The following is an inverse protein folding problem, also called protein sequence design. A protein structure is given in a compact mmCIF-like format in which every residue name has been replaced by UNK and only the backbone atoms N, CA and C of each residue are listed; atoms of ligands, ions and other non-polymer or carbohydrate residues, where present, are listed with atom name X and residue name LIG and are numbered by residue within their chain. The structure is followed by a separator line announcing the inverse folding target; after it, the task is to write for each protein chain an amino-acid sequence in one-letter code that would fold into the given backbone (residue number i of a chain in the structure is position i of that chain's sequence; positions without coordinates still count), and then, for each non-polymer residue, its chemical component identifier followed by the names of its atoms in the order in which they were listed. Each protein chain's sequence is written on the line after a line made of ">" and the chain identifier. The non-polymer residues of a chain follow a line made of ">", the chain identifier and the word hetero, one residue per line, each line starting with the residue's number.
data_IF_758461932365
#
_entry.id   IF_758461932365
#
_cell.length_a   1.000
_cell.length_b   1.000
_cell.length_c   1.000
_cell.angle_alpha   90.00
_cell.angle_beta   90.00
_cell.angle_gamma   90.00
#
_symmetry.space_group_name_H-M   'P 1'
#
loop_
_entity.id
_entity.type
_entity.pdbx_description
1 polymer ?
#
# COMPACT_ATOMS: atom_id res chain seq x y z
N UNK A 1 49.97 16.97 -7.98
CA UNK A 1 49.22 17.25 -9.18
C UNK A 1 48.63 16.58 -9.49
N UNK A 2 48.91 14.95 -10.26
CA UNK A 2 48.16 14.20 -10.62
C UNK A 2 47.34 13.53 -9.87
N UNK A 3 46.90 13.41 -8.87
CA UNK A 3 46.36 12.79 -7.70
C UNK A 3 45.05 13.74 -7.68
N UNK A 4 45.31 15.20 -7.50
CA UNK A 4 44.18 16.03 -7.58
C UNK A 4 43.62 16.07 -9.20
N UNK A 5 43.93 15.98 -10.16
CA UNK A 5 43.47 15.89 -11.19
C UNK A 5 42.70 14.58 -11.30
N UNK A 6 42.97 13.02 -10.60
CA UNK A 6 42.03 12.09 -10.87
C UNK A 6 40.93 12.38 -9.86
N UNK A 7 41.17 12.61 -9.17
CA UNK A 7 40.27 13.15 -7.65
C UNK A 7 39.02 14.06 -8.70
N UNK A 8 39.42 15.36 -9.52
CA UNK A 8 38.71 15.88 -10.44
C UNK A 8 37.99 15.11 -11.54
N UNK A 9 38.32 14.30 -12.22
CA UNK A 9 38.05 13.40 -13.09
C UNK A 9 36.69 12.63 -12.27
N UNK A 10 37.30 11.62 -11.54
CA UNK A 10 36.26 10.85 -10.43
C UNK A 10 34.91 11.48 -10.18
N UNK A 11 35.21 12.65 -9.43
CA UNK A 11 33.57 13.47 -8.79
C UNK A 11 33.47 14.06 -10.48
N UNK A 12 34.01 14.42 -11.32
CA UNK A 12 33.13 15.01 -12.55
C UNK A 12 32.66 13.48 -13.45
N UNK A 13 32.76 12.55 -12.80
CA UNK A 13 32.37 11.30 -13.56
C UNK A 13 30.89 11.15 -13.04
N UNK A 14 30.74 10.96 -11.72
CA UNK A 14 30.18 10.40 -10.24
C UNK A 14 28.98 11.86 -10.75
N UNK A 15 28.84 13.21 -10.89
CA UNK A 15 28.14 14.26 -10.98
C UNK A 15 27.78 13.90 -12.48
N UNK A 16 28.52 13.12 -13.29
CA UNK A 16 27.44 13.21 -14.59
C UNK A 16 27.04 12.23 -14.86
N UNK A 17 27.58 10.98 -13.79
CA UNK A 17 26.13 9.92 -13.98
C UNK A 17 25.18 10.48 -12.97
N UNK A 18 25.35 11.14 -11.55
CA UNK A 18 23.96 11.44 -11.41
C UNK A 18 22.88 12.57 -12.12
N UNK A 19 24.14 13.51 -12.73
CA UNK A 19 22.97 13.98 -13.46
C UNK A 19 22.20 13.17 -14.86
N UNK A 20 22.79 11.91 -15.39
CA UNK A 20 22.27 11.30 -16.46
C UNK A 20 21.10 10.39 -15.33
N UNK A 21 20.98 10.50 -14.43
CA UNK A 21 20.23 9.27 -13.75
C UNK A 21 18.66 10.80 -13.23
N UNK A 22 19.33 11.76 -13.05
CA UNK A 22 18.28 12.68 -12.98
C UNK A 22 17.47 13.17 -13.85
N UNK A 23 17.81 13.13 -15.48
CA UNK A 23 17.78 13.15 -16.42
C UNK A 23 16.84 12.32 -16.83
N UNK A 24 16.96 11.55 -17.08
CA UNK A 24 16.22 9.64 -16.84
C UNK A 24 15.18 9.87 -16.17
N UNK A 25 15.27 9.88 -14.93
CA UNK A 25 13.92 9.76 -13.94
C UNK A 25 12.85 11.30 -14.83
N UNK A 26 13.06 12.31 -14.95
CA UNK A 26 12.21 13.56 -15.09
C UNK A 26 11.64 13.49 -16.54
N UNK A 27 12.41 12.70 -17.82
CA UNK A 27 12.43 12.43 -19.23
C UNK A 27 11.04 12.03 -19.28
N UNK A 28 10.66 13.27 -19.94
CA UNK A 28 9.03 12.53 -21.02
C UNK A 28 9.38 11.75 -21.88
N UNK A 29 10.47 11.60 -22.34
CA UNK A 29 10.26 10.39 -23.80
C UNK A 29 10.20 9.25 -23.18
N UNK A 30 10.58 8.74 -21.97
CA UNK A 30 10.42 7.26 -21.18
C UNK A 30 9.08 6.87 -21.60
N UNK A 31 8.86 5.19 -22.37
CA UNK A 31 7.81 4.44 -22.65
C UNK A 31 6.71 5.26 -21.49
N UNK A 32 7.32 4.72 -19.99
CA UNK A 32 6.64 5.06 -19.22
C UNK A 32 7.01 6.07 -18.09
N UNK A 33 6.64 7.49 -17.48
CA UNK A 33 7.22 8.35 -16.82
C UNK A 33 7.55 8.00 -15.62
N UNK A 34 9.07 7.95 -14.82
CA UNK A 34 9.29 7.69 -13.47
C UNK A 34 8.72 8.87 -12.81
N UNK A 35 9.53 10.25 -13.09
CA UNK A 35 9.48 11.18 -11.94
C UNK A 35 9.89 10.77 -10.26
N UNK A 36 10.43 11.69 -9.46
CA UNK A 36 10.84 11.95 -8.28
C UNK A 36 9.47 10.90 -8.03
N UNK A 37 8.35 11.43 -7.69
CA UNK A 37 7.33 9.93 -7.03
C UNK A 37 7.31 8.86 -7.70
N UNK A 38 7.98 8.52 -8.66
CA UNK A 38 7.61 7.58 -9.69
C UNK A 38 9.33 6.65 -8.43
N UNK A 39 9.99 7.23 -8.17
CA UNK A 39 11.62 6.57 -7.43
C UNK A 39 10.67 6.31 -6.31
N UNK A 40 9.59 6.68 -6.09
CA UNK A 40 9.13 6.41 -4.38
C UNK A 40 8.22 5.29 -4.54
N UNK A 41 7.03 5.55 -5.56
CA UNK A 41 6.32 4.43 -5.78
C UNK A 41 6.51 3.30 -6.58
N UNK A 42 7.43 2.56 -7.92
CA UNK A 42 7.69 1.82 -8.05
C UNK A 42 8.07 0.90 -7.42
N UNK A 43 8.95 0.88 -6.35
CA UNK A 43 9.48 0.10 -4.90
C UNK A 43 8.57 -0.37 -4.02
N UNK A 44 7.34 0.49 -3.60
CA UNK A 44 6.51 0.03 -2.92
C UNK A 44 5.16 -0.29 -3.48
N UNK A 45 4.89 -0.33 -4.53
CA UNK A 45 3.49 -0.90 -5.25
C UNK A 45 4.08 -2.47 -5.62
N UNK A 46 5.55 -2.23 -5.96
CA UNK A 46 5.93 -3.65 -6.39
C UNK A 46 5.92 -5.02 -4.80
N UNK A 47 6.72 -3.87 -4.21
CA UNK A 47 6.73 -4.36 -2.63
C UNK A 47 5.02 -4.98 -2.25
N UNK A 48 3.95 -4.36 -2.79
CA UNK A 48 2.57 -4.45 -2.17
C UNK A 48 2.15 -5.68 -2.86
N UNK A 49 2.53 -5.66 -4.47
CA UNK A 49 1.60 -6.20 -5.23
C UNK A 49 2.84 -7.87 -4.47
N UNK A 50 3.83 -7.81 -5.01
CA UNK A 50 4.48 -9.43 -4.57
C UNK A 50 4.03 -9.95 -3.35
N UNK A 51 3.92 -8.93 -2.43
CA UNK A 51 3.58 -9.89 -1.02
C UNK A 51 1.81 -10.22 -0.78
N UNK A 52 0.97 -9.36 -1.67
CA UNK A 52 -0.26 -9.52 -2.02
C UNK A 52 -0.38 -11.10 -2.75
N UNK A 53 0.12 -11.22 -3.77
CA UNK A 53 0.40 -12.44 -4.95
C UNK A 53 0.74 -13.14 -3.92
N UNK A 54 1.94 -13.83 -3.30
CA UNK A 54 2.41 -14.73 -2.13
C UNK A 54 1.47 -14.88 -1.46
N UNK A 55 0.72 -13.95 -0.59
CA UNK A 55 -0.48 -13.94 0.44
C UNK A 55 -1.00 -14.65 0.34
N UNK A 56 -2.09 -14.21 -0.98
CA UNK A 56 -3.14 -14.55 -1.55
C UNK A 56 -2.88 -15.92 -1.83
N UNK A 57 -1.92 -16.35 -2.29
CA UNK A 57 -1.78 -18.18 -2.74
C UNK A 57 -1.84 -19.29 -1.15
N UNK A 58 -0.47 -18.56 -0.60
CA UNK A 58 0.07 -19.47 0.52
C UNK A 58 -0.12 -18.86 1.32
N UNK A 59 -0.44 -17.80 1.90
CA UNK A 59 -0.47 -17.43 3.52
C UNK A 59 -1.72 -18.33 4.25
N UNK A 60 -0.60 -19.22 5.55
CA UNK A 60 -1.70 -19.69 6.63
C UNK A 60 -2.39 -18.99 7.29
N UNK A 61 -3.44 -19.73 7.53
CA UNK A 61 -4.69 -18.92 8.45
C UNK A 61 -3.97 -17.88 9.42
N UNK A 62 -4.63 -16.48 9.78
CA UNK A 62 -4.52 -15.84 10.69
C UNK A 62 -5.63 -15.40 11.28
N UNK A 63 -4.62 -15.41 12.87
CA UNK A 63 -5.93 -14.97 13.99
C UNK A 63 -6.41 -13.69 14.22
N UNK A 64 -7.34 -13.54 13.39
CA UNK A 64 -8.02 -11.86 13.20
C UNK A 64 -8.50 -11.47 14.48
N UNK A 65 -9.09 -12.08 14.87
CA UNK A 65 -9.84 -11.69 16.13
C UNK A 65 -8.98 -11.87 17.64
N UNK A 66 -7.90 -12.30 18.09
CA UNK A 66 -7.05 -12.51 19.08
C UNK A 66 -7.33 -13.51 20.01
N UNK A 67 -8.39 -14.38 19.09
CA UNK A 67 -8.72 -15.40 20.29
C UNK A 67 -8.53 -17.11 19.88
N UNK A 68 -6.97 -17.08 19.44
CA UNK A 68 -6.52 -18.02 18.33
C UNK A 68 -7.98 -19.16 18.22
N UNK A 69 -8.60 -18.11 17.03
CA UNK A 69 -9.61 -18.85 16.20
C UNK A 69 -8.75 -18.11 14.64
N UNK A 70 -7.95 -18.87 13.49
CA UNK A 70 -7.38 -18.19 12.81
C UNK A 70 -8.45 -18.52 11.53
N UNK A 71 -8.42 -17.76 10.62
CA UNK A 71 -9.29 -17.47 9.63
C UNK A 71 -8.19 -17.56 8.40
N UNK A 72 -8.84 -18.52 7.27
CA UNK A 72 -8.13 -19.04 6.33
C UNK A 72 -8.28 -18.18 5.19
N UNK A 73 -7.26 -17.77 4.27
CA UNK A 73 -7.51 -16.81 3.30
C UNK A 73 -6.92 -17.09 2.06
N UNK A 74 -6.02 -18.21 1.77
CA UNK A 74 -5.51 -18.68 0.64
C UNK A 74 -5.41 -19.41 -0.10
N UNK A 75 -5.19 -19.69 -1.10
CA UNK A 75 -5.17 -20.81 -2.19
C UNK A 75 -5.29 -22.28 -1.50
N UNK A 76 -4.13 -21.92 -0.83
CA UNK A 76 -3.40 -23.39 -0.61
C UNK A 76 -4.25 -23.73 0.79
N UNK A 77 -4.96 -22.74 1.52
CA UNK A 77 -5.93 -23.24 2.36
C UNK A 77 -7.44 -23.18 1.98
N UNK A 78 -7.93 -24.02 0.75
CA UNK A 78 -8.80 -24.06 0.50
C UNK A 78 -10.09 -22.82 -0.14
N UNK A 79 -9.33 -22.15 -0.40
CA UNK A 79 -9.69 -20.70 -0.80
C UNK A 79 -10.02 -20.64 -2.13
N UNK A 80 -10.66 -19.85 -2.67
CA UNK A 80 -11.15 -19.62 -4.20
C UNK A 80 -11.08 -17.98 -4.56
N UNK A 81 -11.16 -17.25 -5.79
CA UNK A 81 -10.99 -15.99 -5.82
C UNK A 81 -11.94 -15.04 -4.86
N UNK A 82 -13.34 -15.63 -4.47
CA UNK A 82 -14.15 -14.98 -4.10
C UNK A 82 -13.95 -14.87 -2.88
N UNK A 83 -13.36 -16.46 -2.06
CA UNK A 83 -13.48 -16.19 -0.92
C UNK A 83 -12.22 -15.89 -0.08
N UNK A 84 -10.99 -15.91 -1.36
CA UNK A 84 -9.85 -15.62 -0.89
C UNK A 84 -9.53 -14.42 -0.76
N UNK A 85 -8.74 -13.96 1.00
CA UNK A 85 -8.89 -12.79 1.08
C UNK A 85 -7.18 -12.69 1.57
N UNK A 86 -6.61 -11.48 2.23
CA UNK A 86 -5.35 -11.39 2.91
C UNK A 86 -6.13 -10.62 3.96
N UNK A 87 -6.09 -11.77 5.11
CA UNK A 87 -6.60 -11.57 6.64
C UNK A 87 -6.34 -10.46 7.56
N UNK A 88 -6.91 -9.00 7.61
CA UNK A 88 -6.05 -7.95 8.55
C UNK A 88 -5.40 -8.48 9.32
N UNK A 89 -4.77 -7.79 9.86
CA UNK A 89 -3.84 -8.15 11.47
C UNK A 89 -4.53 -8.59 12.85
N UNK A 90 -3.80 -9.38 13.41
CA UNK A 90 -4.43 -9.88 14.64
C UNK A 90 -4.97 -8.46 15.56
N UNK A 91 -6.42 -8.84 16.44
CA UNK A 91 -6.56 -7.62 17.37
C UNK A 91 -5.25 -7.80 18.25
N UNK A 92 -4.75 -8.58 18.49
CA UNK A 92 -3.54 -8.62 19.82
C UNK A 92 -2.57 -7.72 19.70
N UNK A 93 -2.48 -7.79 17.81
CA UNK A 93 -1.38 -6.70 17.79
C UNK A 93 -1.91 -5.35 17.75
N UNK A 94 -3.18 -5.19 17.45
CA UNK A 94 -4.45 -3.74 17.87
C UNK A 94 -3.31 -2.49 17.03
N UNK A 95 -3.02 -1.28 17.11
CA UNK A 95 -2.46 -0.73 16.09
C UNK A 95 -1.04 -0.39 16.06
N UNK A 96 -0.35 -1.69 16.82
CA UNK A 96 1.32 -1.37 17.00
C UNK A 96 1.64 -1.95 15.63
N UNK A 97 2.94 -0.97 15.24
CA UNK A 97 3.58 -1.55 14.01
C UNK A 97 4.28 -3.02 14.15
N UNK A 98 3.76 -3.75 13.07
CA UNK A 98 4.47 -5.07 13.36
C UNK A 98 5.25 -5.34 11.73
N UNK A 99 6.10 -4.96 12.04
CA UNK A 99 7.28 -5.47 10.36
C UNK A 99 7.99 -6.76 11.23
N UNK A 100 8.67 -7.55 10.04
CA UNK A 100 9.06 -8.96 9.95
C UNK A 100 10.20 -8.85 11.46
N UNK A 101 10.50 -7.94 11.39
CA UNK A 101 11.78 -7.60 12.73
C UNK A 101 11.23 -7.77 13.85
N UNK A 102 10.29 -7.26 14.33
CA UNK A 102 9.50 -7.38 15.33
C UNK A 102 8.92 -8.56 15.84
N UNK A 103 8.62 -9.43 14.84
CA UNK A 103 8.07 -10.82 15.53
C UNK A 103 9.56 -11.69 15.49
N UNK A 104 9.02 -12.51 16.55
CA UNK A 104 9.94 -13.53 16.96
C UNK A 104 10.67 -14.51 16.08
N UNK A 105 9.77 -15.01 14.91
CA UNK A 105 9.73 -15.65 14.14
C UNK A 105 8.69 -15.40 12.78
N UNK A 106 8.80 -16.08 11.56
CA UNK A 106 8.32 -15.83 10.36
C UNK A 106 6.96 -16.54 10.46
N UNK A 107 7.04 -17.61 11.21
CA UNK A 107 5.32 -17.89 11.39
C UNK A 107 4.39 -17.34 12.51
N UNK A 108 5.25 -16.74 13.37
CA UNK A 108 4.62 -15.59 14.24
C UNK A 108 4.44 -14.69 13.57
N UNK A 109 4.76 -14.02 12.44
CA UNK A 109 4.10 -12.59 11.92
C UNK A 109 2.91 -13.15 10.94
N UNK A 110 3.36 -14.24 10.17
CA UNK A 110 1.88 -14.79 9.27
C UNK A 110 1.05 -15.36 10.25
N UNK A 111 1.46 -15.72 11.69
CA UNK A 111 0.10 -16.20 12.28
C UNK A 111 -0.66 -14.53 12.90
N UNK A 112 -0.16 -13.74 12.80
CA UNK A 112 -0.68 -12.36 13.49
C UNK A 112 -1.13 -11.83 12.44
N UNK A 113 -1.23 -12.05 11.45
CA UNK A 113 -1.81 -11.19 10.11
C UNK A 113 -0.61 -10.36 9.82
N UNK A 114 0.87 -10.10 9.88
CA UNK A 114 1.94 -9.31 9.72
C UNK A 114 1.68 -9.09 7.78
N UNK A 115 1.67 -9.54 7.09
CA UNK A 115 1.41 -9.19 5.66
C UNK A 115 0.17 -8.50 5.14
N UNK A 116 -0.72 -8.10 5.82
CA UNK A 116 -1.70 -7.41 6.07
C UNK A 116 -1.03 -6.16 6.19
N UNK A 117 -0.24 -5.33 7.71
CA UNK A 117 0.33 -4.36 7.38
C UNK A 117 1.40 -3.81 6.35
N UNK A 118 1.89 -4.84 5.93
CA UNK A 118 2.91 -4.63 4.90
C UNK A 118 2.30 -4.59 4.29
N UNK A 119 1.11 -4.74 3.14
CA UNK A 119 0.75 -4.41 1.58
C UNK A 119 -0.41 -3.11 2.18
N UNK A 120 -1.05 -2.61 3.10
CA UNK A 120 -1.50 -1.63 3.14
C UNK A 120 -0.87 -0.50 3.23
N UNK A 121 0.50 -0.53 3.80
CA UNK A 121 1.39 0.15 4.19
C UNK A 121 1.90 0.77 2.78
N UNK A 122 2.55 -0.45 2.55
CA UNK A 122 3.07 0.24 0.90
C UNK A 122 2.58 0.33 -0.49
N UNK A 123 0.80 -0.08 -0.07
CA UNK A 123 0.24 0.35 -0.88
C UNK A 123 0.03 1.88 -0.76
N UNK A 124 -0.53 2.23 0.61
CA UNK A 124 -1.16 3.80 0.87
C UNK A 124 -0.15 4.83 0.22
N UNK A 125 1.17 4.44 0.56
CA UNK A 125 2.14 5.42 0.20
C UNK A 125 2.28 5.15 -1.13
N UNK A 126 2.19 3.91 -2.27
CA UNK A 126 2.78 4.00 -3.55
C UNK A 126 1.59 4.83 -4.33
N UNK A 127 0.26 4.32 -3.62
CA UNK A 127 -1.16 5.76 -4.63
C UNK A 127 -0.82 6.79 -4.26
N UNK A 128 0.01 7.74 -2.34
CA UNK A 128 0.05 8.75 -2.37
C UNK A 128 1.57 8.96 -3.45
N UNK A 129 2.19 8.21 -3.62
CA UNK A 129 3.43 8.32 -4.15
C UNK A 129 2.76 8.87 -5.82
N UNK A 130 1.39 7.74 -6.33
CA UNK A 130 1.02 7.53 -7.91
C UNK A 130 0.18 8.81 -7.96
N UNK A 131 -0.51 9.92 -7.31
CA UNK A 131 -1.34 10.87 -7.40
C UNK A 131 0.05 12.11 -7.27
N UNK A 132 0.76 12.32 -6.37
CA UNK A 132 2.13 13.15 -6.79
C UNK A 132 2.73 12.74 -7.55
N UNK A 133 2.86 12.03 -8.69
CA UNK A 133 3.37 11.70 -10.08
C UNK A 133 2.52 12.21 -11.09
N UNK A 134 1.29 11.81 -10.77
CA UNK A 134 0.21 12.34 -11.90
C UNK A 134 0.40 14.46 -11.81
N UNK A 135 0.62 15.11 -10.57
CA UNK A 135 0.29 16.23 -10.43
C UNK A 135 2.37 16.60 -11.32
N UNK A 136 3.23 15.66 -11.32
CA UNK A 136 4.84 16.04 -11.43
C UNK A 136 4.18 15.60 -12.95
N UNK A 137 3.67 15.01 -13.82
CA UNK A 137 4.16 14.81 -15.07
C UNK A 137 2.82 15.91 -15.67
N UNK A 138 2.01 16.62 -15.00
CA UNK A 138 1.22 17.45 -15.41
C UNK A 138 2.04 18.61 -15.48
N UNK A 139 3.07 18.97 -15.04
CA UNK A 139 4.57 20.01 -14.46
C UNK A 139 5.02 20.26 -16.02
N UNK A 140 5.38 18.43 -16.27
CA UNK A 140 6.81 18.63 -17.41
C UNK A 140 6.31 18.72 -18.73
N UNK A 141 4.81 18.14 -18.80
CA UNK A 141 3.93 18.75 -19.83
C UNK A 141 3.12 19.87 -19.89
N UNK A 142 3.23 20.61 -19.08
CA UNK A 142 3.07 22.38 -19.19
C UNK A 142 1.25 22.20 -18.46
N UNK A 143 0.68 20.99 -18.32
CA UNK A 143 -0.65 21.17 -18.22
C UNK A 143 -1.28 21.69 -17.11
N UNK A 144 -2.65 22.34 -16.75
CA UNK A 144 -2.95 21.75 -15.68
C UNK A 144 -3.23 21.02 -15.03
N UNK A 145 -2.99 21.60 -13.25
CA UNK A 145 -2.58 20.10 -12.12
C UNK A 145 -3.48 19.63 -11.72
N UNK A 146 -4.81 19.57 -12.28
CA UNK A 146 -5.80 18.95 -11.39
C UNK A 146 -6.55 17.32 -11.23
N UNK A 147 -5.77 16.71 -12.57
CA UNK A 147 -5.92 15.09 -12.66
C UNK A 147 -6.00 14.55 -10.96
N UNK A 148 -4.46 14.95 -10.41
CA UNK A 148 -4.53 14.38 -9.09
C UNK A 148 -5.32 14.75 -8.16
N UNK A 149 -5.56 15.76 -8.22
CA UNK A 149 -6.73 16.12 -7.38
C UNK A 149 -8.14 15.15 -7.46
N UNK A 150 -8.55 15.06 -8.76
CA UNK A 150 -9.90 13.99 -9.18
C UNK A 150 -9.45 12.10 -8.47
N UNK A 151 -7.84 12.14 -8.59
CA UNK A 151 -7.39 10.89 -8.11
C UNK A 151 -7.59 10.77 -6.17
N UNK A 152 -7.51 11.89 -6.08
CA UNK A 152 -7.67 12.02 -4.43
C UNK A 152 -8.45 11.45 -3.64
N UNK A 153 -10.06 11.50 -4.27
CA UNK A 153 -11.46 10.93 -4.29
C UNK A 153 -11.18 9.34 -3.53
N UNK A 154 -10.38 8.58 -4.84
CA UNK A 154 -10.19 6.99 -4.38
C UNK A 154 -9.38 7.06 -3.41
N UNK A 155 -8.01 7.66 -3.37
CA UNK A 155 -6.97 7.79 -2.39
C UNK A 155 -7.38 7.73 -0.93
N UNK A 156 -8.56 9.00 -0.86
CA UNK A 156 -9.01 9.46 0.30
C UNK A 156 -9.77 7.67 1.05
N UNK A 157 -10.63 7.21 -0.13
CA UNK A 157 -11.13 6.06 0.68
C UNK A 157 -10.44 4.86 0.60
N UNK A 158 -8.99 4.84 0.09
CA UNK A 158 -8.49 3.24 0.29
C UNK A 158 -7.99 4.02 2.21
N UNK A 159 -7.04 5.37 2.27
CA UNK A 159 -6.92 5.92 3.41
C UNK A 159 -8.03 5.14 4.66
N UNK A 160 -9.14 5.56 4.22
CA UNK A 160 -10.27 5.28 5.16
C UNK A 160 -10.46 3.97 5.92
N UNK A 161 -10.80 3.01 4.98
CA UNK A 161 -10.58 2.09 5.57
C UNK A 161 -9.88 0.99 5.89
N UNK A 162 -8.11 1.29 5.42
CA UNK A 162 -6.96 0.77 5.76
C UNK A 162 -6.54 1.38 6.58
N UNK A 163 -6.77 2.57 7.09
CA UNK A 163 -6.15 3.44 8.27
C UNK A 163 -6.76 4.07 9.29
N UNK A 164 -7.45 4.99 8.71
CA UNK A 164 -8.40 6.17 9.25
C UNK A 164 -9.33 5.34 10.33
N UNK A 165 -10.16 4.24 9.92
CA UNK A 165 -11.04 3.41 10.16
C UNK A 165 -10.26 2.80 11.40
N UNK A 166 -9.32 2.18 11.23
CA UNK A 166 -8.66 0.79 12.17
C UNK A 166 -8.38 1.90 13.28
N UNK A 167 -7.76 3.27 12.99
CA UNK A 167 -7.25 3.98 14.13
C UNK A 167 -8.21 4.49 14.78
N UNK A 168 -9.37 5.22 14.50
CA UNK A 168 -10.74 5.34 15.18
C UNK A 168 -11.21 3.69 16.20
N UNK A 169 -10.92 2.62 15.28
CA UNK A 169 -11.61 1.52 16.51
C UNK A 169 -10.74 0.75 16.97
N UNK A 170 -9.33 1.59 17.37
CA UNK A 170 -7.99 0.91 17.69
C UNK A 170 -7.39 -0.75 17.50
N UNK A 171 -7.78 -0.96 16.41
CA UNK A 171 -6.82 -1.90 15.84
C UNK A 171 -7.07 -2.01 13.98
N UNK A 172 -6.41 -2.36 13.64
CA UNK A 172 -6.09 -2.63 12.33
C UNK A 172 -7.15 -4.01 12.05
N UNK A 173 -7.46 -5.20 13.12
CA UNK A 173 -8.05 -5.80 12.64
C UNK A 173 -9.29 -5.38 11.96
N UNK A 174 -10.08 -4.37 12.42
CA UNK A 174 -11.14 -3.70 12.05
C UNK A 174 -11.59 -2.77 10.59
N UNK A 175 -9.75 -3.08 10.05
CA UNK A 175 -9.45 -3.04 8.79
C UNK A 175 -10.02 -3.63 7.72
N UNK A 176 -10.63 -3.07 6.09
CA UNK A 176 -11.06 -3.73 5.28
C UNK A 176 -10.24 -5.36 5.23
N UNK A 177 -10.84 -6.20 4.80
CA UNK A 177 -10.11 -7.07 4.34
C UNK A 177 -9.42 -7.43 3.00
N UNK A 178 -8.54 -7.63 1.97
CA UNK A 178 -7.72 -8.19 1.18
C UNK A 178 -8.62 -8.94 0.38
N UNK A 179 -9.42 -8.87 -0.05
CA UNK A 179 -10.49 -9.67 -0.25
C UNK A 179 -12.08 -9.64 -0.98
N UNK A 180 -12.75 -10.23 -1.98
CA UNK A 180 -13.96 -10.17 -2.38
C UNK A 180 -15.38 -10.24 -1.47
N UNK A 181 -15.28 -11.56 -1.00
CA UNK A 181 -16.35 -11.48 0.35
C UNK A 181 -15.68 -11.36 1.15
N UNK A 182 -14.35 -10.69 1.82
CA UNK A 182 -13.63 -9.72 2.74
C UNK A 182 -14.32 -8.06 3.02
N UNK A 183 -14.61 -7.80 1.69
CA UNK A 183 -14.66 -6.58 1.28
C UNK A 183 -16.69 -6.68 1.70
N UNK A 184 -17.42 -7.25 1.06
CA UNK A 184 -18.63 -6.84 1.34
C UNK A 184 -19.13 -7.74 2.89
N UNK A 185 -18.46 -8.50 3.56
CA UNK A 185 -18.19 -8.94 4.91
C UNK A 185 -18.29 -7.10 5.43
N UNK A 186 -16.94 -6.60 5.15
CA UNK A 186 -16.83 -5.56 5.83
C UNK A 186 -18.20 -4.43 5.98
N UNK A 187 -18.59 -4.14 4.95
CA UNK A 187 -19.54 -3.45 4.33
C UNK A 187 -20.88 -3.21 5.14
N UNK A 188 -21.28 -4.95 5.17
CA UNK A 188 -22.61 -5.64 5.80
C UNK A 188 -22.23 -4.99 7.54
N UNK A 189 -21.03 -5.21 8.00
CA UNK A 189 -20.78 -4.84 9.43
C UNK A 189 -21.11 -3.66 9.98
N UNK A 190 -19.63 -2.64 8.88
CA UNK A 190 -19.96 -1.08 8.90
C UNK A 190 -21.36 -0.84 8.50
N UNK A 191 -22.30 -1.08 7.71
CA UNK A 191 -23.62 -0.70 8.03
C UNK A 191 -24.45 -0.88 9.53
N UNK A 192 -24.25 -2.62 10.15
CA UNK A 192 -24.73 -2.48 11.21
C UNK A 192 -24.20 -1.65 12.13
N UNK A 193 -22.70 -1.15 12.23
CA UNK A 193 -22.38 -0.80 13.34
C UNK A 193 -22.79 1.14 13.01
N UNK A 194 -23.00 1.41 11.99
CA UNK A 194 -22.37 3.03 11.71
C UNK A 194 -23.50 3.28 10.72
N UNK A 195 -24.26 2.62 9.77
CA UNK A 195 -25.88 3.03 9.52
C UNK A 195 -25.83 3.88 8.26
N UNK A 196 -24.28 3.57 7.38
CA UNK A 196 -23.44 4.42 6.69
C UNK A 196 -24.81 4.39 5.41
N UNK A 197 -25.84 3.97 4.63
CA UNK A 197 -26.78 4.29 4.21
C UNK A 197 -27.58 5.37 4.62
N UNK A 198 -27.64 5.93 5.83
CA UNK A 198 -28.32 7.11 5.99
C UNK A 198 -27.26 8.21 6.46
N UNK A 199 -25.64 7.98 6.38
CA UNK A 199 -24.93 8.43 6.11
C UNK A 199 -24.69 9.94 5.02
N UNK A 200 -24.99 11.12 5.50
CA UNK A 200 -25.41 12.17 4.02
C UNK A 200 -23.96 12.31 3.32
N UNK A 201 -22.49 11.95 3.28
CA UNK A 201 -21.76 11.61 2.60
C UNK A 201 -21.95 10.76 1.34
N UNK A 202 -22.16 9.18 2.16
CA UNK A 202 -22.85 8.51 1.34
C UNK A 202 -23.83 8.63 0.46
N UNK A 203 -24.75 9.07 0.83
CA UNK A 203 -26.01 10.17 0.24
C UNK A 203 -26.51 10.02 -1.09
N UNK A 204 -25.20 11.60 -0.76
CA UNK A 204 -24.63 12.47 -1.66
C UNK A 204 -23.97 11.49 -3.14
N UNK A 205 -22.95 10.19 -2.98
CA UNK A 205 -22.35 10.06 -3.55
C UNK A 205 -22.93 9.12 -4.24
N UNK A 206 -24.38 8.16 -4.23
CA UNK A 206 -25.44 7.66 -5.08
C UNK A 206 -25.62 8.23 -6.39
#
# INVERSE_FOLDING_TARGET
>A
MATSVLQRQKKSELLGGWQAFCEWVTSTDNRLYVGWFGVLMIPCLLTAAACFIVAFIAAPPVDIDGIREPVSGSFLYGNNIISGAVVPSSNAIGLHFYPIWEAGTLDEWLYNGGPYQLIIFHFLIGISAYMGRQWELSYRLGMRPWICVAYSAPVSAAFAVFLVYPFGQGSFSDGMPLGISGTFNFMFVFQAEHNILMHPFHMAGV
#
